data_IF_158973374071
#
_entry.id   IF_158973374071
#
_cell.length_a   1.000
_cell.length_b   1.000
_cell.length_c   1.000
_cell.angle_alpha   90.00
_cell.angle_beta   90.00
_cell.angle_gamma   90.00
#
_symmetry.space_group_name_H-M   'P 1'
#
loop_
_entity.id
_entity.type
_entity.pdbx_description
1 polymer ?
#
# COMPACT_ATOMS: atom_id res chain seq x y z
N UNK A 1 -17.45 -0.81 -10.20
CA UNK A 1 -16.28 0.74 -8.93
C UNK A 1 -15.16 0.77 -9.64
N UNK A 2 -14.89 2.20 -9.36
CA UNK A 2 -13.44 2.73 -10.32
C UNK A 2 -12.42 3.18 -9.25
N UNK A 3 -13.08 3.54 -8.20
CA UNK A 3 -11.77 4.04 -7.47
C UNK A 3 -10.93 2.97 -6.58
N UNK A 4 -11.72 2.37 -6.34
CA UNK A 4 -10.66 0.87 -5.38
C UNK A 4 -9.92 0.42 -6.24
N UNK A 5 -9.86 -0.19 -7.79
CA UNK A 5 -8.94 -0.23 -8.84
C UNK A 5 -7.50 1.05 -8.75
N UNK A 6 -7.99 2.20 -8.56
CA UNK A 6 -6.99 3.11 -8.62
C UNK A 6 -5.84 3.27 -7.10
N UNK A 7 -6.36 2.71 -6.22
CA UNK A 7 -5.73 3.10 -5.08
C UNK A 7 -5.31 1.91 -5.42
N UNK A 8 -5.65 0.32 -5.63
CA UNK A 8 -4.70 -0.52 -5.58
C UNK A 8 -3.83 -0.83 -6.61
N UNK A 9 -3.84 0.30 -7.38
CA UNK A 9 -2.64 0.78 -8.47
C UNK A 9 -1.64 1.64 -8.16
N UNK A 10 -1.75 2.53 -7.02
CA UNK A 10 -0.77 3.10 -6.68
C UNK A 10 -0.49 2.00 -4.98
N UNK A 11 -1.06 2.05 -4.82
CA UNK A 11 -0.43 0.81 -3.62
C UNK A 11 0.88 -0.01 -3.96
N UNK A 12 -0.16 -0.79 -5.17
CA UNK A 12 1.20 -1.36 -6.20
C UNK A 12 2.56 -0.63 -6.53
N UNK A 13 2.20 0.79 -7.32
CA UNK A 13 3.25 1.38 -7.63
C UNK A 13 4.07 1.82 -6.46
N UNK A 14 4.13 2.01 -5.17
CA UNK A 14 4.57 2.43 -4.41
C UNK A 14 5.03 0.83 -3.77
N UNK A 15 4.74 0.26 -3.56
CA UNK A 15 5.14 -1.19 -3.08
C UNK A 15 6.44 -1.06 -4.44
N UNK A 16 6.37 -1.28 -5.21
CA UNK A 16 7.57 -1.46 -6.31
C UNK A 16 7.99 -1.09 -6.55
N UNK A 17 7.91 1.00 -6.30
CA UNK A 17 9.28 1.63 -6.00
C UNK A 17 9.70 1.45 -5.08
N UNK A 18 9.58 0.80 -3.45
CA UNK A 18 9.58 0.38 -2.77
C UNK A 18 11.03 -0.44 -2.81
N UNK A 19 10.53 -1.76 -3.34
CA UNK A 19 11.49 -2.95 -3.45
C UNK A 19 12.21 -2.80 -4.82
N UNK A 20 12.31 -1.52 -5.54
CA UNK A 20 13.41 -1.05 -6.34
C UNK A 20 14.38 0.06 -5.69
N UNK A 21 14.16 0.87 -4.95
CA UNK A 21 14.43 1.37 -4.65
C UNK A 21 15.08 1.84 -3.41
N UNK A 22 14.43 1.59 -2.45
CA UNK A 22 14.40 1.22 -0.77
C UNK A 22 13.88 -0.17 -0.38
N UNK A 23 14.60 -1.06 -0.35
CA UNK A 23 14.44 -2.48 -0.09
C UNK A 23 14.06 -2.61 1.67
N UNK A 24 15.00 -1.82 2.00
CA UNK A 24 14.70 -1.53 3.64
C UNK A 24 13.05 -1.16 4.34
N UNK A 25 12.72 -0.50 3.00
CA UNK A 25 11.25 -0.27 3.35
C UNK A 25 10.03 -1.63 3.49
N UNK A 26 10.68 -2.40 2.69
CA UNK A 26 9.51 -4.30 2.33
C UNK A 26 9.47 -4.77 3.68
N UNK A 27 10.53 -4.06 4.73
CA UNK A 27 10.28 -4.98 5.78
C UNK A 27 8.98 -4.19 6.61
N UNK A 28 8.83 -3.14 6.73
CA UNK A 28 7.74 -2.22 6.92
C UNK A 28 6.55 -2.90 6.71
N UNK A 29 6.44 -3.40 4.99
CA UNK A 29 4.74 -3.87 4.21
C UNK A 29 4.75 -5.13 4.78
N UNK A 30 5.39 -6.15 5.12
CA UNK A 30 5.30 -7.61 5.37
C UNK A 30 4.15 -7.19 7.06
N UNK A 31 5.16 -6.27 7.82
CA UNK A 31 4.50 -5.84 9.10
C UNK A 31 3.30 -5.52 8.86
N UNK A 32 2.20 -4.95 7.25
CA UNK A 32 1.42 -4.27 7.59
C UNK A 32 0.21 -5.44 7.36
N UNK A 33 -0.81 -5.03 8.12
CA UNK A 33 -1.85 -6.36 8.81
C UNK A 33 -2.73 -6.54 7.27
N UNK A 34 -2.97 -5.38 6.10
CA UNK A 34 -3.69 -5.69 5.16
C UNK A 34 -2.73 -6.97 4.01
N UNK A 35 -2.75 -8.16 4.87
CA UNK A 35 -2.82 -9.32 3.59
C UNK A 35 -4.40 -8.82 2.93
N UNK A 36 -4.07 -8.78 1.37
CA UNK A 36 -4.93 -8.81 0.59
C UNK A 36 -5.15 -10.04 0.48
N UNK A 37 -6.39 -11.07 1.53
CA UNK A 37 -6.79 -12.22 1.39
C UNK A 37 -6.78 -12.07 -0.50
N UNK A 38 -6.12 -13.29 -0.83
CA UNK A 38 -6.35 -13.79 -2.13
C UNK A 38 -7.70 -13.72 -2.44
N UNK A 39 -8.75 -13.51 -2.03
CA UNK A 39 -10.18 -13.58 -2.03
C UNK A 39 -10.50 -12.10 -2.47
N UNK A 40 -10.39 -11.86 -4.29
CA UNK A 40 -10.53 -11.34 -4.88
C UNK A 40 -12.31 -9.98 -4.76
N UNK A 41 -12.84 -11.17 -4.44
CA UNK A 41 -13.92 -10.44 -3.48
C UNK A 41 -14.21 -10.17 -2.26
N UNK A 42 -13.10 -10.38 -1.03
CA UNK A 42 -13.23 -9.65 0.00
C UNK A 42 -12.21 -7.58 -0.59
N UNK A 43 -11.85 -7.57 -1.51
CA UNK A 43 -11.20 -6.19 -1.96
C UNK A 43 -12.29 -5.89 -2.73
N UNK A 44 -13.11 -6.30 -3.19
CA UNK A 44 -14.59 -5.66 -3.75
C UNK A 44 -15.43 -5.12 -2.49
N UNK A 45 -15.23 -6.18 -1.37
CA UNK A 45 -16.11 -5.47 -0.01
C UNK A 45 -15.80 -4.75 0.54
N UNK A 46 -14.33 -4.22 0.50
CA UNK A 46 -13.41 -3.19 1.52
C UNK A 46 -13.75 -2.29 1.25
N UNK A 47 -14.00 -1.59 1.95
CA UNK A 47 -14.37 -0.35 2.08
C UNK A 47 -13.29 0.62 1.12
N UNK A 48 -13.62 1.56 0.32
CA UNK A 48 -12.54 3.00 -0.17
C UNK A 48 -11.70 3.27 1.03
N UNK A 49 -12.05 3.53 2.35
CA UNK A 49 -11.52 4.21 3.10
C UNK A 49 -10.08 3.37 4.05
N UNK A 50 -10.60 2.27 3.59
CA UNK A 50 -9.50 0.91 4.38
C UNK A 50 -8.33 1.08 3.56
N UNK A 51 -8.67 1.16 2.25
CA UNK A 51 -7.57 0.97 1.17
C UNK A 51 -7.36 2.36 1.31
N UNK A 52 -7.78 3.65 1.21
CA UNK A 52 -7.23 4.90 1.21
C UNK A 52 -6.44 4.87 2.64
N UNK A 53 -6.58 4.64 3.71
CA UNK A 53 -5.99 4.56 4.98
C UNK A 53 -4.43 3.43 4.68
N UNK A 54 -4.64 2.43 4.09
CA UNK A 54 -3.59 1.69 3.48
C UNK A 54 -2.71 1.84 2.83
N UNK A 55 -3.14 3.14 1.61
CA UNK A 55 -2.39 3.64 0.61
C UNK A 55 -1.47 4.85 1.61
N UNK A 56 -2.15 5.75 2.30
CA UNK A 56 -1.41 6.73 3.03
C UNK A 56 -0.63 6.64 4.08
N UNK A 57 -0.93 5.11 5.13
CA UNK A 57 0.32 4.45 5.48
C UNK A 57 1.52 4.67 5.00
N UNK A 58 1.33 3.66 4.06
CA UNK A 58 2.48 3.56 2.62
C UNK A 58 3.15 4.43 2.73
N UNK A 59 2.31 5.29 1.84
CA UNK A 59 2.66 7.14 1.77
C UNK A 59 3.77 7.64 2.64
N UNK A 60 3.16 7.74 4.13
CA UNK A 60 3.50 8.18 5.15
C UNK A 60 4.94 7.32 5.86
N UNK A 61 5.14 6.43 5.77
CA UNK A 61 6.38 5.61 5.82
C UNK A 61 7.47 5.82 4.89
N UNK A 62 7.06 5.63 3.45
CA UNK A 62 8.11 6.22 2.21
C UNK A 62 8.64 7.60 2.52
N UNK A 63 7.44 8.38 3.14
CA UNK A 63 7.71 10.44 3.12
C UNK A 63 8.83 10.54 4.39
N UNK A 64 8.48 9.49 5.02
CA UNK A 64 9.33 9.92 6.44
C UNK A 64 10.63 9.15 6.13
N UNK A 65 10.93 8.31 5.65
CA UNK A 65 11.96 7.79 5.03
C UNK A 65 12.95 8.71 3.80
N UNK A 66 11.96 9.83 3.13
CA UNK A 66 12.83 10.65 1.89
C UNK A 66 12.38 11.87 2.52
N UNK A 67 12.65 11.85 4.12
CA UNK A 67 12.46 13.61 4.81
C UNK A 67 13.74 13.25 5.94
N UNK A 68 14.42 11.98 5.85
CA UNK A 68 15.38 11.51 6.71
C UNK A 68 16.55 10.97 6.02
N UNK A 69 16.38 10.65 5.17
CA UNK A 69 17.80 10.64 3.71
C UNK A 69 17.50 11.71 3.08
#
# INVERSE_FOLDING_TARGET
MKISQKILTEISQITRAIEDKYPELQKYLDELPITLSDDDNKVEKMDEKMLKEYLENLKSIVKKYKKEY
#
